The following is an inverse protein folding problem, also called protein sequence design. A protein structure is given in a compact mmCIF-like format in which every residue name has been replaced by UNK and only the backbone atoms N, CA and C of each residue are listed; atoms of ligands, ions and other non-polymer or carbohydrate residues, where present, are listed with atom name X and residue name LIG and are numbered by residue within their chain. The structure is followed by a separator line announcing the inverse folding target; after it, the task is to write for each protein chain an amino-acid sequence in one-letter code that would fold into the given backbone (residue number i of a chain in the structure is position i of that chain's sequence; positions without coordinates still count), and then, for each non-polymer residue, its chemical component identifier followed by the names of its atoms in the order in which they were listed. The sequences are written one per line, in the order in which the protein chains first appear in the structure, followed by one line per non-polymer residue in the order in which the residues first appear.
data_IF_071418298667
#
_entry.id   IF_071418298667
#
_cell.length_a   1.000
_cell.length_b   1.000
_cell.length_c   1.000
_cell.angle_alpha   90.00
_cell.angle_beta   90.00
_cell.angle_gamma   90.00
#
_symmetry.space_group_name_H-M   'P 1'
#
loop_
_entity.id
_entity.type
_entity.pdbx_description
1 polymer ?
#
# COMPACT_ATOMS: atom_id res chain seq x y z
N UNK A 1 -1.63 22.28 52.24
CA UNK A 1 -1.53 22.19 50.76
C UNK A 1 -1.70 23.67 50.16
N UNK A 2 -0.58 24.51 49.47
CA UNK A 2 -0.65 25.39 48.94
C UNK A 2 -1.51 25.50 47.60
N UNK A 3 -1.81 26.58 47.33
CA UNK A 3 -2.94 26.56 46.08
C UNK A 3 -2.49 28.26 45.21
N UNK A 4 -2.55 27.88 44.26
CA UNK A 4 -1.91 29.58 43.55
C UNK A 4 -3.17 29.59 42.79
N UNK A 5 -3.92 30.59 42.63
CA UNK A 5 -5.22 31.29 41.86
C UNK A 5 -4.91 32.37 41.26
N UNK A 6 -4.76 32.16 40.07
CA UNK A 6 -4.54 33.02 38.50
C UNK A 6 -5.28 33.02 37.98
N UNK A 7 -5.76 34.17 36.95
CA UNK A 7 -6.85 33.94 36.16
C UNK A 7 -5.62 33.37 34.58
N UNK A 8 -4.61 33.93 34.75
CA UNK A 8 -3.39 33.38 33.78
C UNK A 8 -2.02 33.58 34.48
N UNK A 9 -1.38 32.51 34.28
CA UNK A 9 0.44 32.21 34.32
C UNK A 9 0.77 32.25 33.09
N UNK A 10 1.56 33.63 33.40
CA UNK A 10 2.47 33.70 32.21
C UNK A 10 3.72 33.72 32.11
N UNK A 11 4.63 33.14 31.53
CA UNK A 11 6.18 33.58 31.18
C UNK A 11 6.29 35.24 31.27
N UNK A 12 7.17 35.54 32.31
CA UNK A 12 7.24 37.00 32.47
C UNK A 12 8.75 37.06 31.47
N UNK A 13 8.94 38.13 30.58
CA UNK A 13 9.60 38.99 29.82
C UNK A 13 11.20 37.91 29.29
N UNK A 14 10.99 37.73 27.88
CA UNK A 14 12.00 37.54 27.23
C UNK A 14 11.70 36.33 25.94
N UNK A 15 12.76 36.30 25.03
CA UNK A 15 12.22 35.43 23.89
C UNK A 15 12.71 34.02 24.59
N UNK A 16 11.63 32.79 24.06
CA UNK A 16 12.16 31.33 24.59
C UNK A 16 12.08 31.27 26.28
N UNK A 17 11.08 31.79 26.84
CA UNK A 17 10.70 32.18 28.27
C UNK A 17 9.53 30.29 28.28
N UNK A 18 10.18 29.26 28.28
CA UNK A 18 9.30 28.32 29.09
C UNK A 18 8.68 28.13 31.11
N UNK A 19 7.59 28.18 30.91
CA UNK A 19 6.64 28.19 31.99
C UNK A 19 6.96 26.45 33.02
N UNK A 20 7.66 26.20 33.42
CA UNK A 20 8.22 24.79 33.76
C UNK A 20 7.03 24.33 35.09
N UNK A 21 6.44 23.53 34.92
CA UNK A 21 5.43 23.34 36.29
C UNK A 21 6.10 21.59 36.45
N UNK A 22 6.69 21.28 37.44
CA UNK A 22 6.82 20.01 37.72
C UNK A 22 5.98 18.94 39.10
N UNK A 23 5.47 18.25 39.03
CA UNK A 23 5.51 17.51 40.46
C UNK A 23 6.84 17.28 41.33
N UNK A 24 6.64 17.07 42.71
CA UNK A 24 7.23 16.72 43.60
C UNK A 24 7.57 16.00 43.56
N UNK A 25 8.41 15.08 44.16
CA UNK A 25 9.23 13.84 44.15
C UNK A 25 8.29 12.60 43.24
N UNK A 26 7.74 11.87 43.51
CA UNK A 26 6.76 11.13 42.62
C UNK A 26 5.84 11.78 41.97
N UNK A 27 5.46 13.01 42.55
CA UNK A 27 4.31 13.89 41.97
C UNK A 27 3.70 13.93 40.35
N UNK A 28 2.52 13.63 39.94
CA UNK A 28 3.13 14.43 38.55
C UNK A 28 2.36 15.64 38.34
N UNK A 29 1.89 16.03 36.94
CA UNK A 29 1.32 17.20 36.86
C UNK A 29 0.06 16.60 36.12
N UNK A 30 -0.71 17.11 36.86
CA UNK A 30 -2.22 17.21 36.90
C UNK A 30 -3.23 18.14 36.21
N UNK A 31 -3.96 17.48 35.22
CA UNK A 31 -4.74 19.04 34.21
C UNK A 31 -6.24 18.62 34.42
N UNK A 32 -6.87 19.63 34.94
CA UNK A 32 -8.57 19.41 35.20
C UNK A 32 -9.29 18.71 36.29
N UNK A 33 -10.17 18.62 36.56
CA UNK A 33 -10.91 17.92 37.20
C UNK A 33 -10.95 16.24 36.92
N UNK A 34 -10.60 16.02 36.08
CA UNK A 34 -10.60 14.33 35.44
C UNK A 34 -9.63 13.53 35.69
N UNK A 35 -8.40 14.35 36.44
CA UNK A 35 -7.11 13.36 36.92
C UNK A 35 -6.66 12.87 35.32
N UNK A 36 -6.16 13.69 34.56
CA UNK A 36 -5.39 13.70 34.01
C UNK A 36 -3.86 13.95 34.08
N UNK A 37 -3.03 12.71 33.98
CA UNK A 37 -1.84 12.70 34.59
C UNK A 37 -0.91 12.53 33.15
N UNK A 38 -0.25 13.39 33.17
CA UNK A 38 0.87 13.42 32.18
C UNK A 38 1.76 12.42 32.65
N UNK A 39 2.80 11.69 30.80
CA UNK A 39 4.43 11.20 31.49
C UNK A 39 5.12 12.45 32.22
N UNK A 40 6.20 11.41 32.52
CA UNK A 40 7.45 12.09 32.94
C UNK A 40 8.26 12.21 32.66
N UNK A 41 8.55 11.13 31.45
CA UNK A 41 9.03 11.86 30.73
C UNK A 41 8.89 11.95 29.19
N UNK A 42 9.94 12.02 28.06
CA UNK A 42 9.67 12.82 26.73
C UNK A 42 9.58 11.11 26.21
N UNK A 43 8.39 11.36 25.26
CA UNK A 43 8.33 9.99 24.28
C UNK A 43 9.38 9.99 23.32
N UNK A 44 9.23 8.90 22.14
CA UNK A 44 10.28 9.09 21.10
C UNK A 44 9.62 9.66 19.85
N UNK A 45 9.83 9.77 18.93
CA UNK A 45 9.42 10.18 17.74
C UNK A 45 8.42 9.21 16.95
N UNK A 46 7.40 10.16 16.67
CA UNK A 46 6.38 9.56 15.75
C UNK A 46 5.55 9.15 17.24
N UNK A 47 5.61 8.85 17.89
CA UNK A 47 4.64 8.70 19.35
C UNK A 47 3.22 9.59 19.46
N UNK A 48 2.40 9.37 19.89
CA UNK A 48 0.72 10.16 20.45
C UNK A 48 0.81 10.29 22.09
N UNK A 49 -0.27 10.62 22.61
CA UNK A 49 -0.33 11.19 23.49
C UNK A 49 -1.07 9.86 23.82
N UNK A 50 -1.65 8.83 24.60
CA UNK A 50 -3.19 8.19 24.56
C UNK A 50 -3.48 8.46 26.12
N UNK A 51 -4.54 8.15 26.70
CA UNK A 51 -4.84 7.90 27.54
C UNK A 51 -5.49 6.31 27.95
N UNK A 52 -5.21 6.18 29.13
CA UNK A 52 -5.79 4.35 29.80
C UNK A 52 -6.94 4.51 30.14
N UNK A 53 -8.07 4.96 29.50
CA UNK A 53 -8.97 5.14 30.53
C UNK A 53 -9.54 5.35 31.85
N UNK A 54 -7.98 5.32 32.67
CA UNK A 54 -8.13 5.53 34.02
C UNK A 54 -7.17 6.91 34.77
N UNK A 55 -7.29 7.90 33.76
CA UNK A 55 -6.54 8.63 33.57
C UNK A 55 -5.17 9.55 33.64
N UNK A 56 -4.49 7.95 33.56
CA UNK A 56 -3.39 8.29 32.97
C UNK A 56 -2.79 8.56 31.30
N UNK A 57 -1.78 9.17 30.79
CA UNK A 57 -1.87 9.50 29.87
C UNK A 57 0.04 9.29 29.67
N UNK A 58 -0.09 8.31 28.38
CA UNK A 58 1.09 7.51 28.15
C UNK A 58 1.42 7.57 26.59
N UNK A 59 2.71 8.01 26.11
CA UNK A 59 3.60 7.85 24.49
C UNK A 59 2.81 6.36 24.48
N UNK A 60 2.23 6.63 23.22
CA UNK A 60 1.69 4.80 22.16
C UNK A 60 2.58 5.04 20.86
N UNK A 61 3.35 4.27 20.21
CA UNK A 61 3.59 3.97 19.17
C UNK A 61 2.51 3.68 18.24
N UNK A 62 1.99 4.72 17.33
CA UNK A 62 0.33 4.36 16.87
C UNK A 62 0.87 2.87 16.21
N UNK A 63 -0.25 1.65 16.11
CA UNK A 63 -0.79 0.54 15.88
C UNK A 63 0.03 0.44 14.33
N UNK A 64 0.63 -0.81 13.92
CA UNK A 64 1.51 -0.65 12.41
C UNK A 64 0.38 -1.33 11.69
N UNK A 65 -0.68 -2.00 12.58
CA UNK A 65 -1.83 -2.73 11.23
C UNK A 65 -2.63 -1.49 10.75
N UNK A 66 -2.52 -2.62 9.79
CA UNK A 66 -4.15 -1.95 8.56
C UNK A 66 -3.83 -0.68 7.62
N UNK A 67 -2.43 -0.06 7.96
CA UNK A 67 -2.11 1.48 6.68
C UNK A 67 -1.82 0.91 5.90
N UNK A 68 -2.05 1.30 4.47
CA UNK A 68 -1.11 1.23 3.29
C UNK A 68 -0.08 1.96 3.30
N UNK A 69 1.23 1.70 3.30
CA UNK A 69 2.24 2.63 3.42
C UNK A 69 2.78 2.51 1.53
N UNK A 70 2.54 3.75 1.39
CA UNK A 70 3.43 4.30 -0.12
C UNK A 70 4.88 3.47 -0.15
N UNK A 71 5.39 2.73 -0.89
CA UNK A 71 6.94 2.28 -0.87
C UNK A 71 7.48 2.88 -2.07
N UNK A 72 6.76 2.85 -3.39
CA UNK A 72 7.15 3.17 -4.78
C UNK A 72 6.11 4.00 -5.69
N UNK A 73 6.50 5.15 -6.47
CA UNK A 73 5.58 5.75 -7.77
C UNK A 73 6.94 5.33 -8.86
N UNK A 74 6.32 4.75 -9.76
CA UNK A 74 7.05 4.85 -11.23
C UNK A 74 5.94 5.74 -11.92
N UNK A 75 6.31 6.78 -12.49
CA UNK A 75 6.15 7.63 -13.08
C UNK A 75 6.05 7.47 -14.98
N UNK A 76 5.23 6.01 -15.52
CA UNK A 76 6.13 5.65 -17.04
C UNK A 76 5.89 7.06 -18.02
N UNK A 77 6.45 7.23 -18.67
CA UNK A 77 6.67 8.37 -20.21
C UNK A 77 7.16 7.09 -21.23
N UNK A 78 6.01 6.35 -22.03
CA UNK A 78 6.61 5.16 -22.93
C UNK A 78 7.23 4.36 -22.98
N UNK A 79 7.03 3.84 -21.70
CA UNK A 79 7.79 2.86 -21.49
C UNK A 79 7.55 1.75 -21.91
N UNK A 80 8.40 0.27 -22.40
CA UNK A 80 7.96 -1.03 -23.01
C UNK A 80 7.67 -1.74 -21.90
N UNK A 81 8.52 -1.49 -20.60
CA UNK A 81 7.55 -2.25 -19.05
C UNK A 81 7.82 -1.04 -17.60
N UNK A 82 7.03 -1.39 -16.90
CA UNK A 82 7.09 -0.72 -16.11
C UNK A 82 7.27 -1.90 -14.67
N UNK A 83 8.63 -1.86 -14.07
CA UNK A 83 9.25 -2.91 -13.24
C UNK A 83 9.25 -2.00 -11.27
N UNK A 84 8.71 -2.98 -10.75
CA UNK A 84 7.90 -2.44 -9.23
C UNK A 84 9.35 -3.15 -8.76
N UNK A 85 10.15 -3.17 -7.94
CA UNK A 85 11.34 -4.32 -7.74
C UNK A 85 11.69 -3.39 -6.67
N UNK A 86 11.50 -2.54 -5.94
CA UNK A 86 12.41 -2.49 -4.91
C UNK A 86 12.11 -2.14 -3.26
N UNK A 87 10.97 -3.09 -2.73
CA UNK A 87 10.73 -3.53 -1.52
C UNK A 87 9.50 -4.50 -1.18
N UNK A 88 10.09 -5.49 -2.30
CA UNK A 88 9.07 -6.90 -1.67
C UNK A 88 9.79 -7.44 -0.57
N UNK A 89 9.22 -7.30 0.72
CA UNK A 89 10.42 -7.93 2.42
C UNK A 89 9.08 -8.07 3.21
N UNK A 90 9.74 -8.90 3.77
CA UNK A 90 9.14 -9.21 5.19
C UNK A 90 8.05 -8.22 5.80
N UNK A 91 8.18 -7.34 5.78
CA UNK A 91 7.79 -5.59 6.88
C UNK A 91 6.39 -5.60 6.43
N UNK A 92 5.86 -6.08 5.32
CA UNK A 92 4.13 -6.36 4.49
C UNK A 92 3.88 -7.46 4.70
N UNK A 93 2.54 -7.56 5.02
CA UNK A 93 1.97 -9.16 4.99
C UNK A 93 1.05 -9.27 3.10
N UNK A 94 0.94 -7.80 2.94
CA UNK A 94 -0.22 -8.04 1.77
C UNK A 94 0.83 -6.93 0.88
N UNK A 95 0.83 -7.02 -0.75
CA UNK A 95 1.39 -5.79 -1.68
C UNK A 95 -0.09 -5.26 -2.29
N UNK A 96 -0.47 -4.13 -2.80
CA UNK A 96 -0.97 -3.47 -3.65
C UNK A 96 -0.51 -3.08 -4.02
N UNK A 97 -0.50 -2.74 -5.97
CA UNK A 97 -0.44 -2.03 -7.11
C UNK A 97 -1.14 -1.29 -7.83
N UNK A 98 -1.54 0.12 -7.47
CA UNK A 98 -2.70 1.14 -7.64
C UNK A 98 -1.82 1.76 -9.41
N UNK A 99 -2.07 1.64 -10.34
CA UNK A 99 -2.04 2.15 -11.69
C UNK A 99 -3.17 2.86 -12.59
N UNK A 100 -3.08 4.41 -13.33
CA UNK A 100 -3.70 4.22 -14.31
C UNK A 100 -2.77 4.72 -15.23
N UNK A 101 -3.32 4.18 -16.51
CA UNK A 101 -2.19 3.92 -17.25
C UNK A 101 -3.15 4.04 -18.67
N UNK A 102 -2.39 4.61 -20.04
CA UNK A 102 -2.57 4.67 -21.44
C UNK A 102 -1.77 3.35 -22.31
N UNK A 103 -2.05 2.83 -23.17
CA UNK A 103 -0.59 2.29 -24.36
C UNK A 103 -0.57 3.13 -25.15
N UNK A 104 0.23 3.28 -25.69
CA UNK A 104 0.51 4.07 -27.69
C UNK A 104 -0.14 3.30 -28.32
N UNK A 105 -0.95 2.04 -28.04
CA UNK A 105 -1.64 1.43 -28.95
C UNK A 105 -2.61 0.16 -28.29
N UNK A 106 -3.84 0.21 -28.58
CA UNK A 106 -4.41 -0.60 -27.89
C UNK A 106 -4.05 -2.34 -27.71
N UNK A 107 -3.85 -2.84 -26.53
CA UNK A 107 -3.07 -3.86 -26.57
C UNK A 107 -3.76 -4.81 -24.71
N UNK A 108 -3.26 -5.84 -24.81
CA UNK A 108 -3.44 -6.93 -23.96
C UNK A 108 -2.67 -6.35 -22.78
N UNK A 109 -3.09 -5.88 -21.83
CA UNK A 109 -2.04 -5.42 -20.63
C UNK A 109 -1.91 -6.84 -19.70
N UNK A 110 -0.33 -7.12 -19.57
CA UNK A 110 0.39 -8.20 -19.26
C UNK A 110 0.90 -8.27 -17.96
N UNK A 111 1.21 -9.41 -16.68
CA UNK A 111 2.08 -9.02 -15.94
C UNK A 111 2.78 -10.29 -15.66
N UNK A 112 4.16 -9.97 -15.21
CA UNK A 112 4.90 -11.27 -14.44
C UNK A 112 5.57 -10.83 -13.22
N UNK A 113 5.83 -12.14 -13.04
CA UNK A 113 6.42 -11.76 -11.11
C UNK A 113 7.90 -12.41 -11.68
N UNK A 114 8.67 -11.44 -10.97
CA UNK A 114 10.42 -11.97 -10.58
C UNK A 114 10.01 -12.53 -9.47
N UNK A 115 10.61 -13.91 -10.06
CA UNK A 115 10.99 -14.77 -8.96
C UNK A 115 12.41 -14.99 -8.44
N UNK A 116 13.08 -15.30 -7.42
CA UNK A 116 14.36 -15.70 -7.17
C UNK A 116 14.66 -14.93 -8.34
N UNK A 117 15.11 -13.54 -8.97
CA UNK A 117 15.79 -12.89 -8.93
C UNK A 117 15.51 -12.85 -10.97
N UNK A 118 14.21 -13.48 -11.25
CA UNK A 118 14.71 -13.67 -12.75
C UNK A 118 12.60 -12.73 -12.36
N UNK A 119 12.61 -12.50 -13.78
CA UNK A 119 11.15 -12.83 -14.46
C UNK A 119 10.71 -13.96 -15.39
N UNK A 120 9.55 -14.67 -14.65
CA UNK A 120 8.74 -15.98 -15.28
C UNK A 120 8.10 -15.72 -16.21
N UNK A 121 8.38 -16.45 -17.28
CA UNK A 121 7.95 -16.59 -18.40
C UNK A 121 7.16 -17.87 -18.79
N UNK A 122 6.68 -18.73 -17.95
CA UNK A 122 5.49 -19.64 -17.91
C UNK A 122 5.00 -20.18 -16.45
N UNK A 123 3.88 -20.89 -16.38
CA UNK A 123 3.96 -21.37 -14.76
C UNK A 123 2.61 -20.36 -14.26
N UNK A 124 2.21 -19.88 -15.11
CA UNK A 124 1.13 -19.01 -14.50
C UNK A 124 -0.51 -19.80 -14.92
N UNK A 125 -0.82 -19.87 -13.82
CA UNK A 125 -2.12 -20.41 -13.87
C UNK A 125 -3.45 -20.01 -13.23
N UNK A 126 -4.84 -19.78 -13.83
CA UNK A 126 -5.72 -18.44 -13.21
C UNK A 126 -6.49 -18.44 -14.78
N UNK A 127 -7.62 -17.48 -14.39
CA UNK A 127 -8.32 -16.73 -15.00
C UNK A 127 -9.01 -15.72 -15.27
N UNK A 128 -9.12 -14.87 -16.07
CA UNK A 128 -9.33 -13.27 -16.48
C UNK A 128 -11.13 -13.74 -17.09
N UNK A 129 -11.93 -12.80 -16.05
CA UNK A 129 -13.14 -12.59 -16.71
C UNK A 129 -13.34 -11.32 -16.97
N UNK A 130 -13.96 -11.16 -18.59
CA UNK A 130 -13.92 -9.77 -18.79
C UNK A 130 -16.00 -9.71 -18.80
N UNK A 131 -16.08 -8.61 -18.72
CA UNK A 131 -17.62 -8.04 -19.12
C UNK A 131 -17.17 -6.65 -20.32
N UNK A 132 -18.33 -6.68 -20.83
CA UNK A 132 -18.17 -5.72 -21.99
C UNK A 132 -19.59 -5.01 -22.69
N UNK A 133 -19.41 -3.97 -22.35
CA UNK A 133 -20.59 -2.98 -22.84
C UNK A 133 -21.31 -3.24 -24.15
N UNK A 134 -20.69 -3.62 -24.68
CA UNK A 134 -20.85 -3.79 -26.27
C UNK A 134 -21.96 -5.62 -26.49
N UNK A 135 -21.34 -6.53 -25.74
CA UNK A 135 -22.36 -7.87 -25.68
C UNK A 135 -22.01 -8.05 -23.98
N UNK A 136 -23.52 -8.80 -24.13
CA UNK A 136 -24.02 -9.10 -23.04
C UNK A 136 -23.26 -10.24 -22.65
N UNK A 137 -22.23 -10.26 -22.90
CA UNK A 137 -21.47 -11.82 -22.74
C UNK A 137 -20.78 -11.78 -21.93
N UNK A 138 -20.42 -12.44 -20.88
CA UNK A 138 -19.16 -12.76 -20.17
C UNK A 138 -18.58 -13.41 -20.81
N UNK A 139 -16.74 -12.56 -20.93
CA UNK A 139 -15.87 -14.06 -21.48
C UNK A 139 -14.84 -14.46 -20.55
N UNK A 140 -14.03 -15.54 -20.60
CA UNK A 140 -13.66 -16.19 -19.28
C UNK A 140 -12.06 -16.40 -20.05
N UNK A 141 -10.74 -15.93 -20.08
CA UNK A 141 -9.55 -16.43 -20.69
C UNK A 141 -9.03 -17.38 -19.51
N UNK A 142 -8.87 -18.55 -19.37
CA UNK A 142 -7.61 -19.61 -18.80
C UNK A 142 -7.12 -19.04 -18.91
N UNK A 143 -6.20 -19.10 -18.54
CA UNK A 143 -4.49 -19.13 -18.30
C UNK A 143 -3.61 -20.80 -17.69
N UNK A 144 -3.43 -21.71 -18.31
CA UNK A 144 -2.56 -23.27 -17.93
C UNK A 144 -1.30 -22.86 -18.40
N UNK A 145 -0.52 -23.02 -17.26
CA UNK A 145 1.49 -22.92 -17.67
C UNK A 145 1.67 -21.76 -18.73
N UNK A 146 1.15 -20.49 -18.49
CA UNK A 146 1.05 -19.37 -19.58
C UNK A 146 2.08 -18.64 -19.47
N UNK A 147 3.00 -17.80 -20.17
CA UNK A 147 3.75 -17.21 -20.05
C UNK A 147 3.72 -16.18 -19.21
N UNK A 148 2.95 -15.31 -19.26
CA UNK A 148 2.29 -14.16 -18.57
C UNK A 148 0.84 -14.06 -17.68
N UNK A 149 0.72 -13.42 -16.98
CA UNK A 149 -0.91 -12.86 -16.41
C UNK A 149 -1.42 -12.18 -17.33
N UNK A 150 -2.40 -12.51 -17.76
CA UNK A 150 -3.34 -11.66 -18.50
C UNK A 150 -4.45 -10.94 -17.92
N UNK A 151 -4.15 -9.83 -17.73
CA UNK A 151 -5.22 -8.71 -16.46
C UNK A 151 -5.76 -7.97 -17.55
N UNK A 152 -5.85 -7.96 -18.91
CA UNK A 152 -7.29 -7.59 -19.53
C UNK A 152 -6.37 -6.29 -20.85
N UNK A 153 -7.34 -5.65 -20.89
CA UNK A 153 -6.87 -4.42 -22.22
C UNK A 153 -6.56 -3.28 -21.42
N UNK A 154 -5.75 -2.31 -22.35
CA UNK A 154 -4.99 -1.24 -22.25
C UNK A 154 -5.99 -0.20 -23.43
N UNK A 155 -6.31 0.90 -22.84
CA UNK A 155 -6.56 2.03 -24.05
C UNK A 155 -5.38 3.62 -24.40
N UNK A 156 -5.75 3.67 -25.48
CA UNK A 156 -4.83 4.79 -26.44
C UNK A 156 -5.12 6.42 -25.06
N UNK A 157 -6.11 6.51 -24.55
CA UNK A 157 -5.81 7.52 -23.78
C UNK A 157 -6.01 7.72 -22.06
N UNK A 158 -5.46 8.51 -21.48
CA UNK A 158 -4.97 8.64 -20.15
C UNK A 158 -6.13 8.78 -19.30
N UNK A 159 -5.76 7.84 -18.48
CA UNK A 159 -7.13 7.45 -17.49
C UNK A 159 -8.04 6.37 -18.06
N UNK A 160 -8.17 6.03 -19.20
CA UNK A 160 -9.06 5.26 -19.87
C UNK A 160 -8.84 3.50 -19.60
N UNK A 161 -7.29 3.28 -18.91
CA UNK A 161 -7.47 2.08 -18.33
C UNK A 161 -7.27 1.77 -16.66
N UNK A 162 -7.31 1.71 -16.02
CA UNK A 162 -7.09 1.46 -14.38
C UNK A 162 -7.51 0.30 -13.75
N UNK A 163 -6.33 0.26 -12.92
CA UNK A 163 -6.21 -1.35 -12.34
C UNK A 163 -5.97 -1.23 -10.91
N UNK A 164 -5.98 -2.06 -10.00
CA UNK A 164 -5.52 -2.39 -8.65
C UNK A 164 -5.36 -3.86 -8.90
N UNK A 165 -4.28 -4.13 -8.39
CA UNK A 165 -3.47 -5.81 -8.12
C UNK A 165 -3.05 -5.91 -6.97
N UNK A 166 -3.10 -6.72 -6.18
CA UNK A 166 -3.05 -7.57 -4.98
C UNK A 166 -1.95 -8.50 -5.03
N UNK A 167 -1.01 -8.44 -4.74
CA UNK A 167 0.08 -9.80 -4.23
C UNK A 167 -0.23 -9.90 -2.93
N UNK A 168 -0.86 -11.82 -3.04
CA UNK A 168 -1.57 -11.96 -1.78
C UNK A 168 -0.69 -13.29 -1.18
N UNK A 169 -0.06 -13.08 0.49
CA UNK A 169 0.72 -13.90 0.95
C UNK A 169 2.46 -13.53 1.04
N UNK A 170 3.17 -13.87 2.00
CA UNK A 170 4.03 -13.40 2.27
C UNK A 170 5.39 -12.90 0.61
N UNK A 171 5.75 -12.52 0.03
CA UNK A 171 6.01 -12.27 -0.66
C UNK A 171 7.60 -12.97 -0.85
N UNK A 172 8.31 -13.27 0.40
CA UNK A 172 9.57 -13.86 0.45
C UNK A 172 9.26 -14.84 0.96
N UNK A 173 8.40 -15.65 1.39
CA UNK A 173 7.85 -16.97 1.64
C UNK A 173 8.47 -17.71 0.75
N UNK A 174 9.79 -18.57 0.60
CA UNK A 174 10.16 -19.84 -0.59
C UNK A 174 9.35 -20.74 -0.88
N UNK A 175 8.50 -21.57 0.32
CA UNK A 175 7.50 -22.00 0.20
C UNK A 175 6.40 -22.45 -0.22
N UNK A 176 5.48 -21.46 -0.61
CA UNK A 176 4.52 -21.36 -0.93
C UNK A 176 4.28 -20.67 -2.63
N UNK A 177 2.76 -20.81 -2.87
CA UNK A 177 2.89 -20.87 -4.28
C UNK A 177 2.32 -19.19 -3.71
N UNK A 178 2.81 -17.85 -4.93
CA UNK A 178 2.30 -16.73 -4.82
C UNK A 178 1.01 -16.89 -5.44
N UNK A 179 0.10 -15.84 -4.91
CA UNK A 179 -1.05 -15.47 -5.79
C UNK A 179 -1.55 -14.05 -5.73
N UNK A 180 -2.05 -13.78 -6.90
CA UNK A 180 -2.91 -12.14 -7.62
C UNK A 180 -3.46 -12.48 -7.94
N UNK A 181 -4.50 -11.35 -7.28
CA UNK A 181 -5.53 -10.61 -7.60
C UNK A 181 -5.86 -9.53 -8.44
N UNK A 182 -6.82 -9.44 -9.71
CA UNK A 182 -6.87 -7.80 -10.06
C UNK A 182 -8.32 -7.35 -10.80
N UNK A 183 -8.20 -6.39 -10.45
CA UNK A 183 -9.49 -5.46 -10.93
C UNK A 183 -9.43 -4.47 -11.53
N UNK A 184 -10.16 -4.19 -12.71
CA UNK A 184 -9.76 -2.94 -13.61
C UNK A 184 -10.57 -2.61 -14.57
N UNK A 185 -10.55 -1.79 -15.17
CA UNK A 185 -11.28 -0.83 -16.29
C UNK A 185 -10.70 -0.53 -17.38
N UNK A 186 -11.31 -0.97 -18.41
CA UNK A 186 -10.45 -0.47 -19.91
C UNK A 186 -11.50 0.37 -20.84
N UNK A 187 -11.29 1.83 -20.91
CA UNK A 187 -12.69 2.83 -21.32
C UNK A 187 -12.91 2.18 -22.91
N UNK A 188 -11.35 2.03 -23.24
CA UNK A 188 -11.50 1.16 -25.10
C UNK A 188 -12.35 0.22 -25.32
N UNK A 189 -12.54 -0.67 -24.34
CA UNK A 189 -13.20 -1.61 -24.69
C UNK A 189 -14.67 -2.25 -23.76
N UNK A 190 -14.74 -0.56 -23.21
CA UNK A 190 -15.90 -0.71 -22.28
C UNK A 190 -15.56 -1.64 -21.53
N UNK A 191 -14.38 -1.95 -20.92
CA UNK A 191 -14.67 -3.58 -20.28
C UNK A 191 -14.51 -3.48 -18.95
N UNK A 192 -14.92 -4.55 -18.03
CA UNK A 192 -14.41 -4.40 -16.88
C UNK A 192 -13.66 -5.97 -16.56
N UNK A 193 -12.45 -5.80 -16.08
CA UNK A 193 -11.65 -7.05 -16.61
C UNK A 193 -11.54 -7.24 -14.43
N UNK A 194 -11.43 -8.78 -14.48
CA UNK A 194 -11.21 -8.76 -12.83
C UNK A 194 -10.54 -10.41 -13.15
N UNK A 195 -9.77 -10.98 -12.28
CA UNK A 195 -8.91 -12.30 -12.40
C UNK A 195 -8.44 -12.63 -11.58
N UNK A 196 -7.97 -13.90 -10.87
CA UNK A 196 -6.97 -14.30 -9.96
C UNK A 196 -5.35 -15.19 -10.87
N UNK A 197 -4.86 -15.38 -10.46
CA UNK A 197 -4.08 -16.20 -10.98
C UNK A 197 -2.73 -16.70 -9.56
N UNK A 198 -2.09 -17.57 -9.80
CA UNK A 198 -1.06 -18.19 -9.15
C UNK A 198 0.08 -18.47 -9.85
N UNK A 199 1.15 -18.39 -9.48
CA UNK A 199 2.77 -18.76 -9.79
C UNK A 199 2.93 -20.75 -9.46
N UNK A 200 2.81 -21.62 -10.31
CA UNK A 200 2.61 -22.75 -9.98
C UNK A 200 4.15 -23.65 -9.14
N UNK A 201 5.25 -22.52 -9.06
CA UNK A 201 6.47 -22.94 -8.37
C UNK A 201 6.53 -22.19 -7.23
N UNK A 202 6.81 -22.45 -6.31
CA UNK A 202 7.23 -22.25 -4.90
C UNK A 202 8.79 -21.09 -5.14
N UNK A 203 8.70 -20.06 -4.31
CA UNK A 203 9.80 -18.83 -4.51
C UNK A 203 9.50 -17.49 -4.08
N UNK A 204 10.48 -16.89 -3.14
CA UNK A 204 10.75 -15.20 -3.41
C UNK A 204 9.98 -14.73 -4.46
N UNK A 205 9.42 -13.65 -3.94
CA UNK A 205 8.68 -12.65 -5.00
C UNK A 205 10.32 -11.33 -4.64
N UNK A 206 10.52 -11.02 -6.02
CA UNK A 206 11.24 -9.97 -5.60
C UNK A 206 10.93 -8.63 -6.70
N UNK A 207 9.10 -8.52 -7.26
CA UNK A 207 9.52 -8.11 -8.67
C UNK A 207 8.45 -8.16 -9.09
N UNK A 208 7.25 -7.32 -10.14
CA UNK A 208 6.45 -7.10 -10.85
C UNK A 208 6.76 -6.50 -11.74
N UNK A 209 6.38 -6.94 -13.03
CA UNK A 209 6.18 -6.69 -14.54
C UNK A 209 5.04 -6.42 -14.83
N UNK A 210 5.02 -4.71 -15.17
CA UNK A 210 3.57 -4.24 -16.17
C UNK A 210 3.83 -4.19 -17.40
N UNK A 211 3.37 -4.73 -18.26
CA UNK A 211 3.22 -4.52 -19.95
C UNK A 211 2.47 -4.45 -20.64
N UNK A 212 2.50 -3.88 -21.68
CA UNK A 212 1.85 -3.95 -22.96
C UNK A 212 1.88 -5.17 -23.92
N UNK A 213 1.03 -5.95 -24.49
CA UNK A 213 1.59 -6.62 -25.43
C UNK A 213 2.48 -6.02 -26.95
N UNK A 214 1.62 -5.20 -26.92
CA UNK A 214 2.52 -4.26 -28.18
C UNK A 214 2.31 -2.80 -27.81
N UNK A 215 3.36 -2.10 -28.38
CA UNK A 215 3.76 -0.78 -27.65
C UNK A 215 4.43 -0.04 -26.60
N UNK A 216 3.96 0.99 -25.92
CA UNK A 216 4.34 1.25 -24.82
C UNK A 216 3.35 2.09 -23.43
N UNK A 217 3.43 1.93 -22.52
CA UNK A 217 2.62 2.26 -21.34
C UNK A 217 3.46 3.68 -20.80
N UNK A 218 2.50 4.59 -20.46
CA UNK A 218 2.07 6.12 -19.84
C UNK A 218 1.49 6.11 -18.70
N UNK A 219 1.92 6.46 -17.70
CA UNK A 219 1.23 6.71 -16.38
C UNK A 219 1.88 6.50 -15.17
N UNK A 220 1.12 6.66 -13.89
CA UNK A 220 1.50 6.49 -12.67
C UNK A 220 1.41 5.73 -12.01
N UNK A 221 2.39 4.32 -11.31
CA UNK A 221 1.91 3.14 -11.02
C UNK A 221 2.84 3.10 -9.50
N UNK A 222 1.95 2.80 -8.25
CA UNK A 222 1.83 2.99 -7.24
C UNK A 222 2.13 1.31 -6.82
N UNK A 223 3.20 1.17 -5.98
CA UNK A 223 2.96 0.04 -5.09
C UNK A 223 2.99 0.25 -3.39
N UNK A 224 1.94 -0.31 -2.77
CA UNK A 224 2.01 0.09 -1.45
C UNK A 224 2.04 -1.06 -0.69
N UNK A 225 2.30 -1.05 0.34
CA UNK A 225 2.53 -2.10 1.68
C UNK A 225 1.69 -2.34 2.79
N UNK A 226 0.88 -3.47 3.23
CA UNK A 226 -0.48 -3.54 3.94
C UNK A 226 0.42 -4.08 5.47
N UNK A 227 0.78 -3.71 6.74
CA UNK A 227 0.93 -4.73 7.74
C UNK A 227 -0.32 -5.12 8.44
N UNK A 228 -0.20 -6.28 9.08
CA UNK A 228 -1.31 -6.59 9.82
C UNK A 228 -0.63 -6.63 11.00
N UNK A 229 -0.12 -6.29 11.93
CA UNK A 229 0.63 -6.39 13.14
C UNK A 229 0.77 -5.29 13.71
#
# INVERSE_FOLDING_TARGET
MSTIKADAITASTGTNTNIAITGKGSGKVKLGDGNLLFPDADGSANQYIKTDGGGNLAFATLPAGGVETLLETIDASGASTVDLETTFNTTYDFYTIRFFVEGSAPAQLSCRLKVSGSYQTSGYYGHLATSRSSSAAYNGVAMSNAAEINMGAVGTTLGDSQYIMHVMGDPTDTGTIKRIHWAGFASQNKSIDNGGAHFGTAGAITGVRIYAASGTLTGPFSLYGISNS
#
